data_IF_253923476449
#
_entry.id   IF_253923476449
#
_cell.length_a   1.000
_cell.length_b   1.000
_cell.length_c   1.000
_cell.angle_alpha   90.00
_cell.angle_beta   90.00
_cell.angle_gamma   90.00
#
_symmetry.space_group_name_H-M   'P 1'
#
loop_
_entity.id
_entity.type
_entity.pdbx_description
1 polymer ?
#
# COMPACT_ATOMS: atom_id res chain seq x y z
N UNK A 1 1.76 -3.73 29.59
CA UNK A 1 2.36 -3.63 28.14
C UNK A 1 3.61 -4.47 27.79
N UNK A 2 3.43 -4.88 26.39
CA UNK A 2 4.72 -5.93 26.07
C UNK A 2 6.11 -5.26 26.24
N UNK A 3 6.46 -4.11 25.98
CA UNK A 3 7.81 -3.66 26.02
C UNK A 3 7.98 -2.09 26.82
N UNK A 4 7.71 -2.14 27.79
CA UNK A 4 8.03 -0.67 28.51
C UNK A 4 9.33 0.31 27.52
N UNK A 5 9.32 1.57 28.09
CA UNK A 5 10.51 2.15 27.26
C UNK A 5 10.78 2.07 25.80
N UNK A 6 9.68 1.17 25.26
CA UNK A 6 9.95 1.13 23.35
C UNK A 6 8.77 1.59 22.88
N UNK A 7 8.53 2.31 21.48
CA UNK A 7 7.30 2.80 21.16
C UNK A 7 7.76 2.60 19.38
N UNK A 8 6.32 2.06 19.32
CA UNK A 8 6.43 2.06 17.40
C UNK A 8 5.37 3.09 17.20
N UNK A 9 5.78 3.44 16.04
CA UNK A 9 4.93 4.71 14.83
C UNK A 9 4.94 3.94 13.88
N UNK A 10 3.77 4.14 13.12
CA UNK A 10 3.38 4.30 11.75
C UNK A 10 3.20 5.16 10.96
N UNK A 11 3.97 5.64 9.74
CA UNK A 11 3.19 6.61 9.16
C UNK A 11 2.74 6.15 8.10
N UNK A 12 1.43 7.00 7.88
CA UNK A 12 0.77 6.09 6.04
C UNK A 12 1.16 7.48 5.56
N UNK A 13 1.70 7.33 4.39
CA UNK A 13 1.94 8.03 3.12
C UNK A 13 0.77 8.08 2.38
N UNK A 14 -0.46 9.12 2.43
CA UNK A 14 -2.24 8.62 1.16
C UNK A 14 -1.34 9.22 0.17
N UNK A 15 -2.38 8.85 -0.84
CA UNK A 15 -2.40 9.48 -1.89
C UNK A 15 -0.73 9.32 -2.79
N UNK A 16 0.34 8.52 -2.55
CA UNK A 16 1.28 8.43 -3.12
C UNK A 16 1.07 8.25 -5.08
N UNK A 17 1.82 9.41 -5.79
CA UNK A 17 1.23 8.67 -7.40
C UNK A 17 1.81 7.41 -7.82
N UNK A 18 1.40 6.68 -8.12
CA UNK A 18 1.79 5.22 -8.47
C UNK A 18 3.07 5.83 -9.54
N UNK A 19 3.13 6.42 -10.42
CA UNK A 19 3.90 6.74 -11.40
C UNK A 19 5.55 7.04 -11.07
N UNK A 20 5.67 7.28 -9.96
CA UNK A 20 7.22 7.55 -9.42
C UNK A 20 7.54 5.88 -9.14
N UNK A 21 6.45 4.89 -9.06
CA UNK A 21 7.07 3.32 -9.34
C UNK A 21 7.51 3.11 -10.23
N UNK A 22 6.54 2.88 -11.17
CA UNK A 22 6.55 2.06 -12.35
C UNK A 22 7.89 1.94 -13.20
N UNK A 23 8.98 2.92 -12.97
CA UNK A 23 10.30 2.40 -13.65
C UNK A 23 10.78 1.38 -13.13
N UNK A 24 10.29 0.98 -11.79
CA UNK A 24 10.89 -0.10 -11.34
C UNK A 24 9.66 -1.51 -11.57
N UNK A 25 8.61 -1.39 -12.19
CA UNK A 25 7.37 -2.43 -11.99
C UNK A 25 7.99 -3.64 -12.72
N UNK A 26 8.70 -4.04 -13.64
CA UNK A 26 9.19 -5.27 -14.04
C UNK A 26 10.42 -5.59 -13.41
N UNK A 27 10.83 -4.95 -12.17
CA UNK A 27 12.16 -5.66 -11.29
C UNK A 27 11.15 -6.67 -10.14
N UNK A 28 12.67 -7.03 -9.68
CA UNK A 28 12.13 -8.46 -8.81
C UNK A 28 12.33 -7.88 -7.66
N UNK A 29 11.20 -8.15 -6.33
CA UNK A 29 11.28 -7.55 -5.09
C UNK A 29 13.17 -8.36 -4.69
N UNK A 30 13.33 -7.35 -3.39
CA UNK A 30 14.52 -7.24 -3.00
C UNK A 30 15.93 -7.34 -4.38
N UNK A 31 15.29 -7.10 -5.10
CA UNK A 31 16.39 -7.43 -6.16
C UNK A 31 15.82 -5.76 -7.31
N UNK A 32 15.43 -4.44 -6.58
CA UNK A 32 15.37 -3.51 -8.02
C UNK A 32 16.23 -2.32 -8.50
N UNK A 33 17.25 -2.72 -7.77
CA UNK A 33 18.73 -1.90 -7.62
C UNK A 33 19.03 -0.93 -7.01
N UNK A 34 20.03 -0.27 -7.49
CA UNK A 34 20.54 1.14 -6.03
C UNK A 34 19.71 2.20 -5.93
N UNK A 35 19.24 2.66 -7.73
CA UNK A 35 18.38 3.66 -7.42
C UNK A 35 17.36 3.58 -6.99
N UNK A 36 16.75 2.64 -7.06
CA UNK A 36 15.62 2.47 -5.78
C UNK A 36 15.47 2.13 -4.53
N UNK A 37 16.70 1.44 -3.90
CA UNK A 37 16.95 1.58 -2.48
C UNK A 37 17.53 3.25 -2.17
N UNK A 38 18.13 4.25 -3.29
CA UNK A 38 18.26 5.58 -2.99
C UNK A 38 16.72 6.16 -2.62
N UNK A 39 16.13 5.81 -4.26
CA UNK A 39 14.65 6.41 -3.78
C UNK A 39 14.04 6.46 -2.76
N UNK A 40 14.26 4.63 -2.02
CA UNK A 40 13.36 4.49 -0.65
C UNK A 40 13.61 4.98 -0.07
N UNK A 41 14.84 4.90 0.54
CA UNK A 41 16.02 5.86 1.71
C UNK A 41 15.51 7.27 1.89
N UNK A 42 15.62 8.30 0.36
CA UNK A 42 15.22 9.56 0.30
C UNK A 42 13.82 9.44 1.13
N UNK A 43 12.52 8.97 0.49
CA UNK A 43 11.64 8.82 1.13
C UNK A 43 11.67 8.26 2.39
N UNK A 44 11.86 7.36 3.02
CA UNK A 44 12.00 7.59 4.40
C UNK A 44 12.45 8.63 5.22
N UNK A 45 13.51 9.04 5.14
CA UNK A 45 14.13 10.43 5.36
C UNK A 45 13.15 11.67 5.47
N UNK A 46 12.47 11.72 4.22
CA UNK A 46 11.37 12.99 4.71
C UNK A 46 10.39 12.46 5.23
N UNK A 47 9.79 11.55 5.39
CA UNK A 47 8.87 10.91 6.47
C UNK A 47 9.62 10.98 8.06
N UNK A 48 10.79 10.68 8.16
CA UNK A 48 10.83 10.86 9.21
C UNK A 48 11.20 12.22 9.72
N UNK A 49 11.68 12.92 8.85
CA UNK A 49 11.95 14.10 8.62
C UNK A 49 10.31 15.51 9.89
N UNK A 50 9.49 14.51 9.33
CA UNK A 50 7.64 15.01 9.37
C UNK A 50 7.08 14.33 10.91
N UNK A 51 8.04 13.17 11.18
CA UNK A 51 7.47 12.85 12.14
C UNK A 51 8.22 13.62 13.32
N UNK A 52 9.67 13.86 13.13
CA UNK A 52 10.23 15.21 14.08
C UNK A 52 9.83 16.02 14.21
N UNK A 53 9.09 16.63 13.33
CA UNK A 53 8.77 18.25 13.29
C UNK A 53 7.01 18.07 14.44
N UNK A 54 6.85 17.00 13.79
CA UNK A 54 5.38 16.91 14.55
C UNK A 54 5.64 16.71 16.22
N UNK A 55 6.89 15.60 16.32
CA UNK A 55 7.06 14.85 17.44
C UNK A 55 8.67 14.97 18.01
N UNK A 56 8.98 16.51 18.05
CA UNK A 56 10.71 16.54 18.31
C UNK A 56 11.30 15.52 19.26
N UNK A 57 10.72 14.83 20.39
CA UNK A 57 11.23 14.03 20.86
C UNK A 57 11.51 12.76 20.31
N UNK A 58 11.36 12.79 19.20
CA UNK A 58 11.61 11.21 18.65
C UNK A 58 12.91 11.47 17.84
N UNK A 59 13.62 12.94 17.89
CA UNK A 59 14.81 12.99 17.00
C UNK A 59 16.04 12.06 17.53
N UNK A 60 17.06 11.42 17.22
CA UNK A 60 17.98 10.51 17.79
C UNK A 60 17.39 9.25 18.61
N UNK A 61 16.14 8.86 18.34
CA UNK A 61 15.31 7.75 19.59
C UNK A 61 14.87 6.87 18.61
N UNK A 62 15.34 6.81 17.14
CA UNK A 62 14.76 6.04 16.65
C UNK A 62 15.70 4.83 16.17
N UNK A 63 15.59 3.37 16.78
CA UNK A 63 16.40 2.79 16.42
C UNK A 63 16.43 1.89 14.94
N UNK A 64 15.29 1.46 14.09
CA UNK A 64 14.93 1.05 13.44
C UNK A 64 14.04 1.32 12.28
N UNK A 65 14.24 1.03 11.11
CA UNK A 65 13.14 2.28 9.98
C UNK A 65 13.03 1.11 9.16
N UNK A 66 11.87 0.97 8.43
CA UNK A 66 11.70 0.52 7.29
C UNK A 66 10.06 1.15 6.62
N UNK A 67 10.57 0.63 5.48
CA UNK A 67 9.55 1.70 4.36
C UNK A 67 8.72 0.56 3.37
N UNK A 68 7.78 0.56 3.15
CA UNK A 68 7.02 -0.41 2.16
C UNK A 68 6.66 0.55 0.82
N UNK A 69 6.52 0.16 -0.16
CA UNK A 69 5.69 0.89 -1.53
C UNK A 69 4.91 0.32 -2.15
N UNK A 70 4.66 0.98 -2.99
CA UNK A 70 3.16 0.47 -3.48
C UNK A 70 4.00 -0.80 -4.58
N UNK A 71 5.23 -0.82 -5.01
CA UNK A 71 5.80 -2.34 -5.50
C UNK A 71 5.45 -3.28 -4.24
N UNK A 72 5.74 -2.96 -3.17
CA UNK A 72 5.61 -4.52 -2.54
C UNK A 72 4.19 -4.53 -2.29
N UNK A 73 3.61 -3.69 -2.02
CA UNK A 73 1.71 -4.09 -1.99
C UNK A 73 1.68 -5.32 -3.74
N UNK A 74 1.85 -4.61 -4.47
CA UNK A 74 1.56 -5.11 -5.77
C UNK A 74 2.41 -6.67 -5.97
N UNK A 75 3.69 -6.91 -5.45
CA UNK A 75 4.28 -8.33 -5.19
C UNK A 75 3.41 -8.92 -3.88
N UNK A 76 3.29 -8.86 -2.34
CA UNK A 76 2.88 -9.62 -1.93
C UNK A 76 1.19 -9.45 -1.77
N UNK A 77 0.29 -8.75 -2.38
CA UNK A 77 -1.08 -8.45 -1.93
C UNK A 77 -1.94 -8.65 -3.48
N UNK A 78 -0.84 -9.17 -4.43
CA UNK A 78 -1.55 -9.06 -5.83
C UNK A 78 -2.01 -7.65 -6.22
N UNK A 79 -1.59 -6.92 -5.90
CA UNK A 79 -2.19 -5.35 -6.40
C UNK A 79 -1.64 -5.27 -8.05
N UNK A 80 -2.64 -4.08 -8.44
CA UNK A 80 -2.23 -3.14 -10.16
C UNK A 80 -1.15 -2.49 -9.92
N UNK A 81 -1.75 -1.24 -8.81
CA UNK A 81 -0.91 0.15 -8.75
C UNK A 81 -0.62 0.40 -7.17
N UNK A 82 -0.24 -0.56 -6.47
CA UNK A 82 0.01 -0.46 -5.05
C UNK A 82 -1.03 -0.12 -4.48
N UNK A 83 -2.66 -0.31 -4.17
CA UNK A 83 -3.55 -0.04 -3.38
C UNK A 83 -3.44 -0.81 -2.19
N UNK A 84 -2.99 -0.17 -1.31
CA UNK A 84 -3.09 -0.20 -0.29
C UNK A 84 -4.65 -0.65 1.17
N UNK A 85 -5.73 0.01 0.41
CA UNK A 85 -6.60 0.06 0.73
C UNK A 85 -8.14 -0.20 -0.24
N UNK A 86 -7.57 -0.73 -0.74
CA UNK A 86 -8.34 -1.52 -2.11
C UNK A 86 -8.32 -0.14 -3.37
N UNK A 87 -9.77 -0.89 -4.50
CA UNK A 87 -9.66 -0.17 -5.83
C UNK A 87 -10.05 1.57 -5.39
N UNK A 88 -9.36 2.41 -5.77
CA UNK A 88 -9.45 3.99 -5.61
C UNK A 88 -10.56 4.37 -5.98
N UNK A 89 -11.56 5.06 -4.92
CA UNK A 89 -12.93 6.00 -4.81
C UNK A 89 -12.97 6.73 -6.33
N UNK A 90 -13.60 6.54 -7.21
CA UNK A 90 -13.22 7.45 -8.46
C UNK A 90 -14.97 7.88 -8.60
N UNK A 91 -15.10 8.68 -9.45
CA UNK A 91 -16.65 9.10 -10.25
C UNK A 91 -16.36 7.89 -11.43
N UNK A 92 -15.36 7.32 -11.68
CA UNK A 92 -15.65 6.53 -13.22
C UNK A 92 -15.88 5.31 -12.34
N UNK A 93 -15.35 4.55 -11.29
CA UNK A 93 -15.77 4.21 -10.29
C UNK A 93 -17.31 3.67 -10.06
N UNK A 94 -17.72 4.74 -9.25
CA UNK A 94 -19.11 4.77 -8.86
C UNK A 94 -20.29 4.27 -10.32
N UNK A 95 -19.44 4.89 -11.50
CA UNK A 95 -20.85 4.54 -12.83
C UNK A 95 -20.32 3.19 -13.38
N UNK A 96 -19.08 2.68 -12.60
CA UNK A 96 -18.81 1.20 -13.42
C UNK A 96 -19.81 0.40 -13.40
N UNK A 97 -19.59 -0.77 -13.98
CA UNK A 97 -20.41 -1.79 -13.90
C UNK A 97 -20.03 -2.78 -12.46
N UNK A 98 -20.51 -2.96 -11.51
CA UNK A 98 -20.25 -4.05 -10.24
C UNK A 98 -20.69 -5.27 -10.31
N UNK A 99 -21.54 -5.51 -11.24
CA UNK A 99 -21.51 -7.02 -11.51
C UNK A 99 -20.69 -8.15 -10.95
N UNK A 100 -19.57 -7.91 -11.33
CA UNK A 100 -18.49 -8.79 -11.08
C UNK A 100 -17.58 -8.41 -9.80
N UNK A 101 -17.62 -7.40 -9.48
CA UNK A 101 -17.27 -6.80 -8.03
C UNK A 101 -17.85 -7.22 -6.38
N UNK A 102 -19.29 -7.81 -6.87
CA UNK A 102 -20.08 -8.31 -6.02
C UNK A 102 -19.91 -9.50 -5.32
N UNK A 103 -20.01 -9.81 -3.40
CA UNK A 103 -19.67 -10.92 -3.33
C UNK A 103 -19.90 -12.42 -3.93
N UNK A 104 -20.96 -11.95 -4.84
CA UNK A 104 -21.59 -12.85 -5.74
C UNK A 104 -21.50 -12.43 -6.87
N UNK A 105 -20.48 -12.51 -8.17
CA UNK A 105 -20.31 -12.08 -9.52
C UNK A 105 -21.39 -12.42 -10.14
N UNK A 106 -21.94 -11.71 -10.87
CA UNK A 106 -22.68 -12.26 -11.91
C UNK A 106 -22.31 -12.51 -13.10
N UNK A 107 -21.15 -13.49 -13.22
CA UNK A 107 -20.56 -13.62 -14.56
C UNK A 107 -21.19 -14.94 -14.84
N UNK A 108 -21.07 -15.14 -16.40
CA UNK A 108 -21.68 -16.43 -17.04
C UNK A 108 -20.37 -17.68 -16.45
N UNK A 109 -21.76 -18.59 -16.07
CA UNK A 109 -21.08 -20.24 -15.24
C UNK A 109 -20.36 -19.74 -13.73
N UNK A 110 -19.85 -18.62 -13.23
CA UNK A 110 -19.45 -18.57 -11.92
C UNK A 110 -20.10 -20.04 -10.98
N UNK A 111 -19.04 -20.74 -10.28
CA UNK A 111 -19.39 -21.67 -9.46
C UNK A 111 -20.23 -21.15 -8.60
N UNK A 112 -21.52 -22.17 -8.52
CA UNK A 112 -22.21 -22.33 -7.22
C UNK A 112 -21.19 -22.62 -5.98
N UNK A 113 -21.89 -21.67 -5.04
CA UNK A 113 -21.26 -21.82 -3.57
C UNK A 113 -19.77 -20.94 -3.96
N UNK A 114 -18.94 -20.66 -4.79
CA UNK A 114 -17.73 -19.48 -4.39
C UNK A 114 -18.15 -18.17 -3.73
N UNK A 115 -17.56 -17.29 -3.49
CA UNK A 115 -18.53 -16.27 -3.06
C UNK A 115 -16.39 -15.60 -3.02
N UNK A 116 -16.52 -14.06 -3.41
CA UNK A 116 -15.93 -13.26 -3.74
C UNK A 116 -15.64 -12.50 -2.06
N UNK A 117 -14.23 -12.41 -1.24
CA UNK A 117 -14.15 -11.60 0.04
C UNK A 117 -13.36 -10.63 -0.12
N UNK A 118 -13.15 -9.47 0.44
CA UNK A 118 -11.49 -8.81 0.44
C UNK A 118 -12.01 -6.75 0.63
N UNK A 119 -11.45 -6.11 0.37
CA UNK A 119 -11.67 -5.10 0.20
C UNK A 119 -11.69 -4.18 -0.95
N UNK A 120 -11.90 -5.33 -1.83
CA UNK A 120 -12.20 -4.47 -3.37
C UNK A 120 -13.74 -5.02 -3.78
N UNK A 121 -14.15 -5.61 -3.35
CA UNK A 121 -15.72 -6.60 -2.96
C UNK A 121 -16.54 -5.63 -2.71
N UNK A 122 -17.84 -5.63 -3.63
CA UNK A 122 -18.95 -4.84 -3.06
C UNK A 122 -20.06 -5.25 -2.77
N UNK A 123 -20.93 -4.66 -1.14
CA UNK A 123 -21.57 -5.17 -0.84
C UNK A 123 -23.31 -4.60 -1.39
N UNK A 124 -23.36 -5.13 -2.14
CA UNK A 124 -24.54 -5.26 -3.40
C UNK A 124 -25.36 -6.87 -3.69
#
# INVERSE_FOLDING_TARGET
RAHPGHSTAVILAGDVPWEWFERWGDTRVHHRGKDYEAFRAGFADRLLELLHQHYPSTRGRVEHVSVGTPLDTNHYLGKSCGESYGLQQTLAKSEADFSWLAARPQIPKWPGGLYLAGQDVTCE
#
